data_IF_340448840611
#
_entry.id   IF_340448840611
#
_cell.length_a   1.000
_cell.length_b   1.000
_cell.length_c   1.000
_cell.angle_alpha   90.00
_cell.angle_beta   90.00
_cell.angle_gamma   90.00
#
_symmetry.space_group_name_H-M   'P 1'
#
loop_
_entity.id
_entity.type
_entity.pdbx_description
1 polymer ?
#
# COMPACT_ATOMS: atom_id res chain seq x y z
N UNK A 1 -4.08 -16.39 8.41
CA UNK A 1 -4.94 -16.18 9.38
C UNK A 1 -4.69 -15.35 9.90
N UNK A 2 -6.13 -14.51 10.48
CA UNK A 2 -6.38 -13.58 11.21
C UNK A 2 -6.09 -14.03 13.01
N UNK A 3 -5.24 -13.38 13.46
CA UNK A 3 -5.30 -13.63 15.31
C UNK A 3 -4.94 -12.33 15.83
N UNK A 4 -5.20 -12.61 17.14
CA UNK A 4 -5.33 -11.68 18.19
C UNK A 4 -5.88 -10.49 18.25
N UNK A 5 -7.45 -10.80 17.42
CA UNK A 5 -8.20 -9.41 17.49
C UNK A 5 -9.04 -8.71 18.29
N UNK A 6 -8.65 -7.62 18.86
CA UNK A 6 -9.43 -6.91 19.53
C UNK A 6 -9.55 -5.38 18.71
N UNK A 7 -11.39 -4.89 19.84
CA UNK A 7 -11.78 -3.62 19.23
C UNK A 7 -12.83 -3.57 19.99
N UNK A 8 -13.30 -2.26 19.95
CA UNK A 8 -14.85 -2.32 19.96
C UNK A 8 -14.83 -1.08 18.31
N UNK A 9 -16.66 -1.62 18.29
CA UNK A 9 -17.47 -1.21 17.46
C UNK A 9 -18.57 -0.67 17.67
N UNK A 10 -19.05 0.53 17.60
CA UNK A 10 -20.06 1.11 18.02
C UNK A 10 -21.06 1.55 16.50
N UNK A 11 -22.04 1.19 16.88
CA UNK A 11 -22.80 1.52 15.47
C UNK A 11 -24.01 3.00 16.02
N UNK A 12 -23.90 4.12 15.25
CA UNK A 12 -24.44 5.01 15.51
C UNK A 12 -25.61 5.24 14.38
N UNK A 13 -26.65 5.38 14.34
CA UNK A 13 -27.45 5.41 13.09
C UNK A 13 -27.24 4.32 12.17
N UNK A 14 -26.23 4.70 10.60
CA UNK A 14 -25.73 4.46 9.50
C UNK A 14 -24.34 3.96 9.23
N UNK A 15 -23.65 4.38 10.55
CA UNK A 15 -22.21 4.90 10.45
C UNK A 15 -21.71 3.25 11.57
N UNK A 16 -20.68 3.15 11.38
CA UNK A 16 -19.88 2.74 12.55
C UNK A 16 -18.57 3.26 12.57
N UNK A 17 -18.55 2.99 14.21
CA UNK A 17 -17.04 3.67 14.43
C UNK A 17 -16.68 2.49 15.02
N UNK A 18 -14.78 2.83 14.88
CA UNK A 18 -13.75 1.51 15.56
C UNK A 18 -13.05 2.17 15.79
N UNK A 19 -12.96 1.91 17.53
CA UNK A 19 -12.13 2.52 18.09
C UNK A 19 -11.11 1.08 18.74
N UNK A 20 -9.85 1.60 18.94
CA UNK A 20 -8.89 0.43 19.44
C UNK A 20 -8.79 -0.78 18.89
N UNK A 21 -8.77 -0.91 17.43
CA UNK A 21 -8.94 -2.46 16.46
C UNK A 21 -7.60 -2.53 16.34
N UNK A 22 -7.35 -3.79 17.05
CA UNK A 22 -6.26 -4.38 16.71
C UNK A 22 -5.91 -5.78 16.22
N UNK A 23 -5.33 -6.16 15.24
CA UNK A 23 -4.92 -8.03 14.99
C UNK A 23 -3.69 -8.11 13.98
N UNK A 24 -3.52 -9.19 14.30
CA UNK A 24 -2.37 -9.58 13.31
C UNK A 24 -2.71 -10.77 12.28
N UNK A 25 -2.31 -10.12 10.83
CA UNK A 25 -2.25 -11.58 9.76
C UNK A 25 -1.08 -11.45 9.66
N UNK A 26 -0.70 -12.93 9.78
CA UNK A 26 0.68 -13.53 9.61
C UNK A 26 1.95 -12.73 10.55
N UNK A 27 2.36 -12.13 9.77
CA UNK A 27 3.55 -11.40 10.14
C UNK A 27 3.45 -9.67 10.35
N UNK A 28 2.22 -9.14 9.58
CA UNK A 28 1.43 -7.94 10.01
C UNK A 28 0.95 -7.66 11.21
N UNK A 29 0.91 -7.00 12.09
CA UNK A 29 0.30 -6.21 12.97
C UNK A 29 0.01 -4.74 12.76
N UNK A 30 -1.48 -4.67 13.04
CA UNK A 30 -2.44 -3.62 12.42
C UNK A 30 -3.13 -2.89 13.87
N UNK A 31 -2.98 -1.81 13.66
CA UNK A 31 -3.92 -1.19 15.10
C UNK A 31 -4.91 0.35 14.34
N UNK A 32 -5.84 0.16 14.13
CA UNK A 32 -6.94 1.27 13.67
C UNK A 32 -7.71 2.07 14.59
N UNK A 33 -7.87 3.47 14.32
CA UNK A 33 -9.21 4.39 14.49
C UNK A 33 -9.88 5.23 13.40
N UNK A 34 -11.63 4.89 13.42
CA UNK A 34 -11.98 4.95 12.32
C UNK A 34 -13.46 5.10 12.15
N UNK A 35 -13.98 5.79 11.09
CA UNK A 35 -15.03 5.60 10.73
C UNK A 35 -15.73 5.09 9.74
N UNK A 36 -16.14 4.44 9.65
CA UNK A 36 -17.19 3.98 8.30
C UNK A 36 -18.24 4.56 8.17
N UNK A 37 -18.65 5.52 7.33
CA UNK A 37 -19.82 6.15 7.28
C UNK A 37 -20.96 5.26 6.02
N UNK A 38 -22.51 5.72 6.18
CA UNK A 38 -22.82 4.28 5.63
C UNK A 38 -22.90 3.36 5.13
N UNK A 39 -22.16 2.56 6.47
CA UNK A 39 -22.10 1.06 6.36
C UNK A 39 -23.36 0.35 6.42
N UNK A 40 -24.19 0.95 7.50
CA UNK A 40 -25.69 -0.79 6.66
C UNK A 40 -25.80 -0.06 5.57
N UNK A 41 -26.57 0.90 5.01
CA UNK A 41 -26.72 0.63 3.67
C UNK A 41 -25.55 0.22 2.60
N UNK A 42 -24.44 0.72 2.64
CA UNK A 42 -23.47 -0.24 2.10
C UNK A 42 -23.16 -1.73 1.81
N UNK A 43 -23.73 -1.93 3.00
CA UNK A 43 -23.68 -3.32 3.03
C UNK A 43 -25.02 -4.56 2.51
N UNK A 44 -25.87 -3.85 2.95
CA UNK A 44 -27.38 -4.60 2.85
C UNK A 44 -28.10 -3.64 1.34
N UNK A 45 -27.75 -2.46 0.68
CA UNK A 45 -28.44 -1.53 -0.10
C UNK A 45 -27.67 -1.89 -1.26
N UNK A 46 -28.51 -2.49 -2.88
CA UNK A 46 -27.02 -2.36 -3.65
C UNK A 46 -26.80 -1.34 -4.08
N UNK A 47 -25.63 -0.92 -4.59
CA UNK A 47 -25.42 -0.11 -5.02
C UNK A 47 -25.00 1.34 -4.52
N UNK A 48 -24.78 1.33 -3.08
CA UNK A 48 -24.41 2.26 -1.88
C UNK A 48 -23.16 2.43 -1.74
N UNK A 49 -22.58 3.68 -1.96
CA UNK A 49 -21.34 4.05 -1.44
C UNK A 49 -20.90 3.60 -0.28
N UNK A 50 -19.66 3.98 0.43
CA UNK A 50 -19.57 3.55 1.67
C UNK A 50 -18.37 4.26 1.75
N UNK A 51 -17.73 5.25 2.47
CA UNK A 51 -16.86 5.81 3.14
C UNK A 51 -16.17 5.80 4.42
N UNK A 52 -15.21 5.37 4.31
CA UNK A 52 -13.86 5.15 5.46
C UNK A 52 -12.86 6.19 5.68
N UNK A 53 -12.95 6.45 6.93
CA UNK A 53 -12.04 7.12 7.12
C UNK A 53 -11.20 6.72 8.56
N UNK A 54 -9.83 6.34 8.68
CA UNK A 54 -9.10 5.90 9.91
C UNK A 54 -7.37 6.27 9.54
N UNK A 55 -6.99 6.34 10.92
CA UNK A 55 -5.76 6.05 11.31
C UNK A 55 -4.94 4.55 11.53
N UNK A 56 -4.61 4.24 10.77
CA UNK A 56 -3.76 3.05 10.34
C UNK A 56 -2.19 2.90 11.03
N UNK A 57 -2.09 2.12 12.13
CA UNK A 57 -0.48 2.51 12.61
C UNK A 57 -0.66 0.79 12.13
N UNK A 58 1.23 0.06 12.03
CA UNK A 58 1.59 -0.98 12.15
C UNK A 58 2.91 -1.02 12.45
N UNK A 59 3.98 -1.67 12.93
CA UNK A 59 4.87 -1.22 13.46
C UNK A 59 5.78 -2.78 12.57
N UNK A 60 5.10 -3.51 11.96
CA UNK A 60 5.68 -4.46 10.54
C UNK A 60 4.30 -4.96 9.64
N UNK A 61 4.50 -4.06 8.61
CA UNK A 61 3.98 -4.50 7.46
C UNK A 61 4.98 -5.30 6.72
N UNK A 62 3.83 -6.69 6.15
CA UNK A 62 4.61 -7.64 5.01
C UNK A 62 3.55 -7.78 3.90
N UNK A 63 4.00 -6.67 2.61
CA UNK A 63 2.83 -6.28 1.95
C UNK A 63 2.62 -7.68 0.96
N UNK A 64 3.71 -8.87 0.70
CA UNK A 64 3.85 -10.25 0.28
C UNK A 64 2.53 -10.96 0.73
N UNK A 65 2.28 -10.94 2.29
CA UNK A 65 0.85 -11.43 2.99
C UNK A 65 -0.29 -11.41 2.90
N UNK A 66 -0.13 -9.52 2.26
CA UNK A 66 -1.46 -8.83 2.64
C UNK A 66 -2.23 -8.98 0.37
N UNK A 67 -1.66 -9.11 -0.35
CA UNK A 67 -1.39 -9.01 -1.87
C UNK A 67 -1.62 -10.56 -2.24
N UNK A 68 -1.02 -11.30 -1.64
CA UNK A 68 -1.01 -12.84 -1.82
C UNK A 68 -2.66 -13.26 -1.91
N UNK A 69 -3.21 -12.91 -2.99
CA UNK A 69 -4.58 -13.98 -2.88
C UNK A 69 -4.75 -15.33 -3.16
N UNK A 70 -4.94 -15.68 -2.09
CA UNK A 70 -4.80 -17.44 -1.91
C UNK A 70 -6.47 -17.83 -2.96
N UNK A 71 -6.48 -17.73 -3.93
CA UNK A 71 -7.20 -18.29 -5.07
C UNK A 71 -6.40 -19.20 -6.03
N UNK A 72 -6.98 -20.55 -5.25
CA UNK A 72 -6.36 -21.43 -6.28
C UNK A 72 -5.74 -21.61 -7.38
N UNK A 73 -4.24 -21.51 -7.63
CA UNK A 73 -3.64 -21.62 -8.50
C UNK A 73 -2.68 -22.48 -8.77
N UNK A 74 -2.96 -23.61 -9.87
CA UNK A 74 -2.31 -24.15 -10.70
C UNK A 74 -0.69 -24.36 -11.14
N UNK A 75 -0.34 -23.39 -10.56
CA UNK A 75 0.94 -22.95 -10.88
C UNK A 75 2.00 -22.49 -10.14
N UNK A 76 3.38 -22.33 -10.32
CA UNK A 76 4.34 -21.91 -8.95
C UNK A 76 4.61 -20.56 -9.68
N UNK A 77 4.24 -20.04 -10.91
CA UNK A 77 4.76 -19.15 -12.06
C UNK A 77 4.10 -17.75 -12.07
N UNK A 78 2.88 -18.04 -11.99
CA UNK A 78 1.97 -16.67 -11.84
C UNK A 78 1.32 -16.08 -10.89
N UNK A 79 2.58 -15.30 -10.40
CA UNK A 79 2.09 -14.32 -9.43
C UNK A 79 1.69 -13.29 -9.33
N UNK A 80 0.89 -13.18 -10.36
CA UNK A 80 -0.14 -12.28 -10.67
C UNK A 80 -1.00 -11.37 -9.03
N UNK A 81 -0.19 -10.11 -9.18
CA UNK A 81 -1.06 -9.39 -7.93
C UNK A 81 -2.59 -8.88 -8.70
N UNK A 82 -3.39 -9.55 -8.47
CA UNK A 82 -4.75 -8.87 -9.17
C UNK A 82 -5.62 -8.18 -8.14
N UNK A 83 -4.88 -6.14 -8.03
CA UNK A 83 -5.61 -5.20 -7.44
C UNK A 83 -7.10 -4.79 -7.70
N UNK A 84 -7.93 -5.22 -7.08
CA UNK A 84 -9.49 -5.36 -7.13
C UNK A 84 -9.68 -4.62 -6.02
N UNK A 85 -10.26 -3.00 -5.87
CA UNK A 85 -11.01 -2.90 -4.92
C UNK A 85 -11.96 -2.05 -4.99
N UNK A 86 -12.99 -2.21 -4.15
CA UNK A 86 -14.64 -2.09 -4.21
C UNK A 86 -14.75 -0.33 -4.72
N UNK A 87 -15.71 -0.82 -6.38
CA UNK A 87 -15.86 0.94 -6.92
C UNK A 87 -16.66 1.75 -5.98
N UNK A 88 -17.45 0.89 -5.30
CA UNK A 88 -18.25 1.86 -4.54
C UNK A 88 -17.66 2.19 -2.90
N UNK A 89 -16.45 1.53 -2.39
CA UNK A 89 -15.66 2.39 -1.50
C UNK A 89 -14.56 3.58 -1.67
N UNK A 90 -14.61 4.81 -0.91
CA UNK A 90 -14.02 5.76 -0.77
C UNK A 90 -12.95 5.10 0.70
N UNK A 91 -11.54 5.48 0.85
CA UNK A 91 -11.24 5.78 1.67
C UNK A 91 -10.24 6.43 2.18
N UNK A 92 -10.15 6.94 3.13
CA UNK A 92 -9.12 8.14 3.75
C UNK A 92 -8.23 7.68 4.66
N UNK A 93 -7.01 7.15 4.35
CA UNK A 93 -6.27 6.72 5.52
C UNK A 93 -4.69 7.68 5.99
N UNK A 94 -4.65 7.58 6.73
CA UNK A 94 -3.32 8.64 7.83
C UNK A 94 -2.71 7.51 8.04
N UNK A 95 -1.20 6.69 7.34
CA UNK A 95 -0.94 5.96 7.72
C UNK A 95 0.67 6.11 8.62
N UNK A 96 0.88 5.14 9.65
CA UNK A 96 2.24 5.09 10.65
C UNK A 96 2.33 4.24 10.16
N UNK A 97 3.52 3.39 9.79
CA UNK A 97 4.01 1.96 9.66
C UNK A 97 5.56 2.28 9.75
N UNK A 98 5.69 1.34 11.13
CA UNK A 98 7.36 1.14 11.43
C UNK A 98 7.97 0.67 10.52
N UNK A 99 8.07 -0.37 9.81
CA UNK A 99 8.68 -0.87 9.28
C UNK A 99 7.45 -1.77 7.46
N UNK A 100 8.32 -1.83 6.67
CA UNK A 100 7.30 -2.65 5.33
C UNK A 100 8.13 -3.38 5.11
N UNK A 101 8.22 -4.59 4.12
CA UNK A 101 8.92 -5.48 3.34
C UNK A 101 7.55 -5.98 2.62
N UNK A 102 8.58 -5.86 0.96
CA UNK A 102 7.67 -6.24 -0.38
C UNK A 102 8.94 -6.86 -1.16
N UNK A 103 8.57 -7.72 -1.35
CA UNK A 103 9.44 -8.99 -1.57
C UNK A 103 11.15 -8.22 -1.32
N UNK A 104 12.40 -7.99 -1.62
CA UNK A 104 13.51 -7.35 -1.86
C UNK A 104 13.08 -6.01 -0.72
N UNK A 105 12.67 -5.06 -1.20
CA UNK A 105 12.17 -3.90 -0.78
C UNK A 105 12.02 -3.67 0.44
N UNK A 106 12.83 -2.87 1.19
CA UNK A 106 12.71 -2.63 2.14
C UNK A 106 12.40 -1.29 2.94
N UNK A 107 11.30 -0.91 3.69
CA UNK A 107 11.10 0.89 3.82
C UNK A 107 10.88 1.08 5.69
N UNK A 108 11.30 1.95 6.33
CA UNK A 108 10.95 2.21 7.56
C UNK A 108 10.22 3.53 7.92
N UNK A 109 9.91 4.03 8.73
CA UNK A 109 8.93 5.15 9.48
C UNK A 109 8.34 5.68 8.31
N UNK A 110 7.23 5.34 7.63
CA UNK A 110 6.52 5.62 6.43
C UNK A 110 5.23 6.17 7.02
N UNK A 111 5.34 7.20 6.72
CA UNK A 111 4.34 8.07 7.17
C UNK A 111 3.36 9.23 6.11
N UNK A 112 2.48 8.92 5.94
CA UNK A 112 1.73 10.08 4.57
C UNK A 112 -0.28 9.67 4.90
N UNK A 113 -0.56 10.16 3.67
CA UNK A 113 -1.92 10.06 3.73
C UNK A 113 -2.43 9.16 2.24
N UNK A 114 -3.14 8.47 2.12
CA UNK A 114 -3.54 7.46 1.20
C UNK A 114 -5.09 7.73 0.60
N UNK A 115 -5.27 8.10 -0.07
CA UNK A 115 -6.76 8.16 -0.46
C UNK A 115 -7.40 7.37 -1.53
N UNK A 116 -7.92 6.71 -1.12
CA UNK A 116 -8.76 5.39 -2.25
C UNK A 116 -10.53 6.07 -3.13
N UNK A 117 -10.52 6.22 -4.01
CA UNK A 117 -11.78 6.37 -4.88
C UNK A 117 -12.03 6.07 -5.83
N UNK A 118 -13.00 5.26 -6.45
CA UNK A 118 -13.13 4.66 -7.95
C UNK A 118 -12.09 3.79 -8.37
N UNK A 119 -11.22 3.06 -7.33
CA UNK A 119 -10.28 2.21 -7.95
C UNK A 119 -9.23 2.91 -8.09
N UNK A 120 -9.17 4.38 -8.14
CA UNK A 120 -8.04 5.08 -7.91
C UNK A 120 -7.18 4.96 -6.48
N UNK A 121 -6.22 4.85 -5.95
CA UNK A 121 -5.40 4.98 -4.74
C UNK A 121 -4.53 6.12 -5.57
N UNK A 122 -4.56 7.45 -4.40
CA UNK A 122 -3.20 8.16 -4.66
C UNK A 122 -2.71 8.30 -2.89
N UNK A 123 -1.44 8.90 -2.90
CA UNK A 123 -1.04 9.35 -1.79
C UNK A 123 -0.37 10.54 -1.85
N UNK A 124 -0.49 11.31 -0.71
CA UNK A 124 0.08 12.61 -0.65
C UNK A 124 0.96 12.99 0.27
N UNK A 125 2.17 13.33 -0.26
CA UNK A 125 3.42 13.23 1.51
C UNK A 125 3.71 12.28 2.11
N UNK A 126 3.99 11.56 1.28
CA UNK A 126 4.29 10.09 2.07
C UNK A 126 5.83 10.33 1.93
N UNK A 127 6.41 9.79 3.10
CA UNK A 127 7.55 9.94 3.63
C UNK A 127 8.00 8.52 4.16
N UNK A 128 9.28 8.12 3.99
CA UNK A 128 9.78 6.97 4.61
C UNK A 128 11.19 7.01 4.10
N UNK A 129 12.06 5.84 5.17
CA UNK A 129 13.57 5.61 5.21
C UNK A 129 13.12 4.39 4.04
N UNK A 130 14.02 4.56 3.27
CA UNK A 130 14.51 3.41 2.46
C UNK A 130 15.77 3.18 1.64
N UNK A 131 16.73 2.19 1.35
CA UNK A 131 18.01 1.77 0.52
C UNK A 131 19.24 3.06 1.83
N UNK A 132 19.03 2.96 2.80
CA UNK A 132 19.85 4.13 3.67
C UNK A 132 19.43 5.66 3.40
N UNK A 133 18.74 5.88 2.40
CA UNK A 133 18.50 7.05 2.70
C UNK A 133 16.88 7.38 2.94
N UNK A 134 16.54 8.61 2.61
CA UNK A 134 14.86 9.56 2.33
C UNK A 134 14.23 9.31 1.31
N UNK A 135 13.32 9.07 1.19
CA UNK A 135 12.14 9.42 0.20
C UNK A 135 10.92 10.12 0.72
N UNK A 136 10.42 11.05 -0.45
CA UNK A 136 9.21 11.75 -0.43
C UNK A 136 8.63 11.83 -1.77
N UNK A 137 7.43 10.71 -1.49
CA UNK A 137 6.58 10.73 -2.82
C UNK A 137 5.55 11.03 -2.91
N UNK A 138 4.99 11.40 -3.98
CA UNK A 138 3.59 11.25 -4.62
C UNK A 138 3.15 10.61 -5.28
N UNK A 139 2.27 9.61 -5.31
CA UNK A 139 1.76 8.52 -6.58
C UNK A 139 0.32 8.24 -6.53
N UNK A 140 -0.16 8.06 -7.57
CA UNK A 140 -1.52 7.49 -8.26
C UNK A 140 -1.46 6.17 -8.49
N UNK A 141 -1.95 5.28 -8.49
CA UNK A 141 -2.47 4.10 -8.90
C UNK A 141 -4.20 3.96 -9.59
N UNK A 142 -4.01 3.52 -10.95
CA UNK A 142 -5.32 3.97 -11.28
C UNK A 142 -5.63 2.48 -12.11
N UNK A 143 -6.42 1.83 -11.04
CA UNK A 143 -6.73 0.32 -11.57
C UNK A 143 -8.56 0.26 -12.00
N UNK A 144 -8.92 1.20 -12.70
CA UNK A 144 -10.22 1.70 -12.60
C UNK A 144 -10.56 1.15 -14.44
N UNK A 145 -9.35 0.81 -15.05
CA UNK A 145 -9.94 0.13 -16.42
C UNK A 145 -9.69 -1.04 -15.93
N UNK A 146 -10.40 -1.86 -16.97
CA UNK A 146 -10.37 -3.12 -17.27
C UNK A 146 -9.07 -3.71 -17.63
N UNK A 147 -8.45 -3.53 -18.60
CA UNK A 147 -7.38 -4.26 -19.02
C UNK A 147 -5.91 -3.35 -18.74
N UNK A 148 -5.97 -2.26 -17.92
CA UNK A 148 -4.70 -1.95 -17.45
C UNK A 148 -4.66 -1.55 -16.17
N UNK A 149 -3.78 -1.13 -15.53
CA UNK A 149 -3.43 -0.72 -14.03
C UNK A 149 -1.98 0.29 -14.86
N UNK A 150 -2.74 1.76 -14.61
CA UNK A 150 -1.73 3.28 -14.62
C UNK A 150 -0.48 3.49 -13.23
N UNK A 151 0.46 3.88 -13.81
CA UNK A 151 0.89 4.52 -12.25
C UNK A 151 1.52 5.48 -12.88
N UNK A 152 1.42 6.78 -11.72
CA UNK A 152 2.12 8.20 -11.85
C UNK A 152 2.66 8.44 -10.55
N UNK A 153 4.05 8.73 -10.52
CA UNK A 153 4.93 8.52 -8.94
C UNK A 153 6.07 10.17 -9.52
N UNK A 154 5.69 11.18 -8.62
CA UNK A 154 6.83 12.09 -8.10
C UNK A 154 7.36 11.76 -6.71
N UNK A 155 9.18 11.32 -7.29
CA UNK A 155 9.62 11.32 -5.86
C UNK A 155 10.75 12.21 -5.65
N UNK A 156 10.97 12.36 -4.31
CA UNK A 156 12.46 12.97 -4.33
C UNK A 156 13.25 12.06 -3.37
N UNK A 157 14.40 12.03 -3.71
CA UNK A 157 15.18 10.19 -3.39
C UNK A 157 16.22 12.08 -2.30
N UNK A 158 16.83 11.49 -1.23
CA UNK A 158 17.79 12.20 -0.51
C UNK A 158 18.61 10.68 0.01
N UNK A 159 19.99 11.24 -0.44
CA UNK A 159 21.37 10.05 -0.26
C UNK A 159 21.06 8.88 -0.52
N UNK A 160 19.95 8.30 -1.12
CA UNK A 160 20.07 6.64 -1.39
C UNK A 160 20.92 5.94 -1.74
N UNK A 161 21.66 4.92 -1.19
CA UNK A 161 22.24 4.32 -1.45
C UNK A 161 22.04 3.30 -3.07
N UNK A 162 23.04 3.40 -3.69
CA UNK A 162 22.68 3.31 -5.03
C UNK A 162 22.84 1.46 -5.45
N UNK A 163 23.83 0.84 -4.56
CA UNK A 163 23.82 -0.49 -4.95
C UNK A 163 22.64 -1.53 -4.16
N UNK A 164 22.26 -0.61 -3.26
CA UNK A 164 20.52 -0.92 -2.27
C UNK A 164 19.72 -0.71 -3.56
N UNK A 165 19.40 0.23 -3.89
CA UNK A 165 18.51 0.86 -4.97
C UNK A 165 18.64 -0.58 -5.85
N UNK A 166 19.26 -0.90 -6.61
CA UNK A 166 19.56 -1.98 -7.55
C UNK A 166 19.03 -2.97 -6.77
N UNK A 167 19.60 -3.13 -6.06
CA UNK A 167 19.52 -4.88 -5.03
C UNK A 167 17.86 -4.97 -5.03
N UNK A 168 16.95 -4.03 -4.15
CA UNK A 168 16.13 -3.95 -3.82
C UNK A 168 14.94 -3.63 -4.54
N UNK A 169 14.57 -2.74 -5.81
CA UNK A 169 14.42 -3.31 -6.98
C UNK A 169 14.82 -4.43 -7.90
N UNK A 170 15.18 -5.49 -7.57
CA UNK A 170 15.63 -6.34 -8.62
C UNK A 170 16.47 -5.90 -9.45
N UNK A 171 17.35 -4.79 -9.89
CA UNK A 171 18.26 -4.52 -10.65
C UNK A 171 17.44 -3.56 -12.05
N UNK A 172 15.86 -3.15 -11.44
CA UNK A 172 14.89 -3.04 -12.38
C UNK A 172 14.68 -3.75 -14.27
N UNK A 173 14.82 -5.05 -13.63
CA UNK A 173 14.50 -6.22 -14.62
C UNK A 173 15.66 -6.33 -15.67
N UNK A 174 16.97 -5.64 -15.27
CA UNK A 174 18.24 -6.12 -16.24
C UNK A 174 18.88 -6.31 -15.99
N UNK A 175 20.02 -6.61 -16.92
CA UNK A 175 21.20 -7.75 -16.39
C UNK A 175 23.15 -6.69 -16.57
N UNK A 176 22.54 -5.07 -17.39
CA UNK A 176 23.97 -4.55 -17.69
C UNK A 176 24.44 -3.90 -16.61
N UNK A 177 23.45 -2.93 -16.01
CA UNK A 177 24.06 -2.64 -14.66
C UNK A 177 22.92 -3.31 -13.38
N UNK A 178 24.05 -3.35 -12.76
CA UNK A 178 23.55 -4.40 -10.94
C UNK A 178 24.06 -3.46 -10.17
N UNK A 179 23.52 -4.21 -9.12
CA UNK A 179 23.85 -4.11 -7.59
C UNK A 179 25.89 -4.31 -7.53
N UNK A 180 25.69 -5.21 -8.16
CA UNK A 180 27.64 -5.54 -8.33
C UNK A 180 28.02 -4.65 -8.69
N UNK A 181 27.92 -3.68 -9.44
CA UNK A 181 28.52 -3.10 -10.38
C UNK A 181 28.57 -1.66 -10.03
N UNK A 182 27.29 -1.33 -9.57
CA UNK A 182 27.37 0.38 -9.27
C UNK A 182 27.42 0.63 -7.61
N UNK A 183 27.80 1.52 -7.21
CA UNK A 183 28.18 1.99 -6.03
C UNK A 183 27.97 3.68 -5.68
N UNK A 184 27.71 4.56 -4.84
CA UNK A 184 27.69 5.56 -4.26
C UNK A 184 26.14 5.88 -3.79
N UNK A 185 25.88 6.82 -3.59
CA UNK A 185 24.43 7.54 -3.16
C UNK A 185 24.13 8.54 -3.80
N UNK A 186 22.88 8.43 -4.54
CA UNK A 186 22.37 9.63 -5.53
C UNK A 186 20.97 10.42 -4.50
N UNK A 187 21.05 12.03 -4.94
CA UNK A 187 19.97 12.43 -4.69
C UNK A 187 19.17 12.85 -5.81
N UNK A 188 18.10 12.70 -6.26
CA UNK A 188 17.01 13.08 -7.16
C UNK A 188 15.74 13.04 -7.26
N UNK A 189 15.01 14.31 -7.84
CA UNK A 189 14.21 14.13 -7.99
C UNK A 189 13.17 13.51 -9.27
N UNK A 190 12.33 12.68 -9.24
CA UNK A 190 11.86 11.19 -10.25
C UNK A 190 11.18 11.59 -10.94
N UNK A 191 10.51 11.83 -11.63
CA UNK A 191 9.25 11.61 -12.28
C UNK A 191 9.02 9.94 -12.73
N UNK A 192 8.05 8.83 -12.59
CA UNK A 192 7.79 7.67 -13.43
C UNK A 192 6.35 8.06 -13.65
N UNK A 193 6.01 7.47 -15.29
CA UNK A 193 4.82 7.04 -15.70
C UNK A 193 4.82 5.62 -15.93
N UNK A 194 3.89 4.38 -15.39
CA UNK A 194 4.52 3.46 -16.28
C UNK A 194 2.45 2.84 -16.22
N UNK A 195 2.49 1.98 -17.18
CA UNK A 195 1.00 1.49 -17.62
C UNK A 195 1.16 -0.38 -17.74
N UNK A 196 0.22 -1.08 -16.81
CA UNK A 196 0.78 -2.46 -16.77
C UNK A 196 -0.67 -3.30 -17.44
N UNK A 197 -0.60 -4.28 -18.18
CA UNK A 197 -1.75 -4.72 -18.69
C UNK A 197 -2.26 -5.26 -17.37
N UNK A 198 -3.30 -5.92 -17.37
CA UNK A 198 -4.08 -6.72 -16.10
C UNK A 198 -4.12 -8.25 -16.63
#
# INVERSE_FOLDING_TARGET
>A
AFSDMSGNFILKNEDVAIENLSGKISSTDLKMNGVFKNFIPFLLVKDQPGDFIADVVSNNLAMDELLVNKSTVSSPEDTSYIMKFNPRLTCDLNVAIGKMQFRKFQASAIRGHIHLDRQVISSRDLTFKAMDGNVQMNATINASRRDSIQMNCDARFARLDITRLFYELENFDQTTMTDKNVKGRISADVQLSSMWSK
#
